data_IF_942987668462
#
_entry.id   IF_942987668462
#
_cell.length_a   1.000
_cell.length_b   1.000
_cell.length_c   1.000
_cell.angle_alpha   90.00
_cell.angle_beta   90.00
_cell.angle_gamma   90.00
#
_symmetry.space_group_name_H-M   'P 1'
#
loop_
_entity.id
_entity.type
_entity.pdbx_description
1 polymer ?
#
# COMPACT_ATOMS: atom_id res chain seq x y z
N UNK A 1 -13.90 -3.03 15.37
CA UNK A 1 -12.53 -2.97 14.17
C UNK A 1 -13.28 -4.07 13.00
N UNK A 2 -13.44 -2.93 11.47
CA UNK A 2 -13.38 -3.60 10.39
C UNK A 2 -12.78 -4.39 9.55
N UNK A 3 -12.95 -5.26 9.07
CA UNK A 3 -11.53 -6.07 8.03
C UNK A 3 -11.15 -5.15 7.20
N UNK A 4 -10.03 -5.29 7.01
CA UNK A 4 -9.22 -4.68 5.42
C UNK A 4 -9.67 -4.77 4.80
N UNK A 5 -10.20 -3.51 3.77
CA UNK A 5 -10.26 -3.47 2.39
C UNK A 5 -9.75 -2.98 1.13
N UNK A 6 -8.91 -2.44 1.93
CA UNK A 6 -7.78 -1.31 1.02
C UNK A 6 -6.55 -1.70 1.73
N UNK A 7 -5.62 -1.98 0.34
CA UNK A 7 -4.31 -2.13 0.47
C UNK A 7 -3.64 -1.02 -0.09
N UNK A 8 -3.16 -0.26 0.62
CA UNK A 8 -2.32 0.94 -0.01
C UNK A 8 -0.84 1.21 -0.06
N UNK A 9 -0.73 1.45 -1.64
CA UNK A 9 1.17 1.60 -2.04
C UNK A 9 1.84 2.22 -1.20
N UNK A 10 2.94 2.16 -1.08
CA UNK A 10 3.91 3.26 -0.59
C UNK A 10 3.79 4.68 -1.36
N UNK A 11 3.33 4.82 -2.74
CA UNK A 11 3.43 6.19 -3.60
C UNK A 11 2.03 6.97 -2.69
N UNK A 12 1.11 6.01 -2.12
CA UNK A 12 0.03 6.89 -1.79
C UNK A 12 0.33 7.85 -0.04
N UNK A 13 1.11 6.65 0.43
CA UNK A 13 1.78 6.74 1.59
C UNK A 13 2.53 7.97 1.94
N UNK A 14 3.37 8.17 0.97
CA UNK A 14 4.45 9.01 1.04
C UNK A 14 3.98 10.56 0.14
N UNK A 15 2.82 10.24 -0.39
CA UNK A 15 2.18 11.54 -0.82
C UNK A 15 0.92 12.33 0.30
N UNK A 16 0.82 10.99 1.10
CA UNK A 16 -0.13 11.40 2.48
C UNK A 16 0.85 12.27 3.50
N UNK A 17 1.65 11.91 3.80
CA UNK A 17 2.83 11.62 4.64
C UNK A 17 3.03 13.40 4.25
N UNK A 18 3.83 13.67 2.74
CA UNK A 18 4.88 14.79 2.40
C UNK A 18 3.56 16.17 2.06
N UNK A 19 2.08 16.10 2.65
CA UNK A 19 1.29 16.73 2.33
C UNK A 19 0.49 17.21 1.24
N UNK A 20 0.78 16.15 -0.03
CA UNK A 20 1.18 16.30 -1.63
C UNK A 20 -0.47 16.07 -1.48
N UNK A 21 -1.58 15.47 -1.20
CA UNK A 21 -2.75 15.13 -1.61
C UNK A 21 -3.62 15.00 -0.73
N UNK A 22 -4.60 16.31 -0.14
CA UNK A 22 -5.24 16.65 0.36
C UNK A 22 -6.68 15.12 -0.36
N UNK A 23 -6.85 14.99 -1.14
CA UNK A 23 -7.93 13.86 -1.42
C UNK A 23 -7.64 12.92 -0.83
N UNK A 24 -6.46 12.08 -0.80
CA UNK A 24 -6.58 11.12 -0.30
C UNK A 24 -6.22 11.00 1.15
N UNK A 25 -5.86 11.96 1.64
CA UNK A 25 -5.53 11.91 3.29
C UNK A 25 -7.16 12.57 3.67
N UNK A 26 -8.13 12.89 3.10
CA UNK A 26 -9.51 13.05 3.29
C UNK A 26 -10.09 11.66 3.40
N UNK A 27 -9.46 11.25 2.05
CA UNK A 27 -10.62 9.52 1.89
C UNK A 27 -10.03 8.75 3.33
N UNK A 28 -8.67 8.85 3.21
CA UNK A 28 -8.40 7.95 4.43
C UNK A 28 -8.96 8.33 5.63
N UNK A 29 -9.08 9.64 5.91
CA UNK A 29 -9.90 9.82 7.04
C UNK A 29 -11.18 9.59 7.45
N UNK A 30 -11.78 9.62 6.03
CA UNK A 30 -13.24 8.97 6.27
C UNK A 30 -13.65 7.42 6.59
N UNK A 31 -12.29 6.66 6.07
CA UNK A 31 -12.40 5.02 6.48
C UNK A 31 -12.32 5.10 8.15
N UNK A 32 -12.82 3.69 8.03
CA UNK A 32 -12.79 3.23 9.68
C UNK A 32 -11.64 2.76 9.76
N UNK A 33 -11.11 2.79 11.26
CA UNK A 33 -10.18 1.70 11.79
C UNK A 33 -9.87 0.33 11.12
N UNK A 34 -8.95 -0.16 10.34
CA UNK A 34 -8.76 -1.17 10.05
C UNK A 34 -9.33 -1.43 8.56
N UNK A 35 -10.18 -0.74 8.24
CA UNK A 35 -10.59 -0.81 6.77
C UNK A 35 -9.46 -0.52 5.48
N UNK A 36 -8.51 0.01 6.19
CA UNK A 36 -7.19 0.60 5.22
C UNK A 36 -5.93 -0.16 5.79
N UNK A 37 -5.04 -0.66 5.39
CA UNK A 37 -4.20 -1.59 5.77
C UNK A 37 -3.10 -1.25 4.77
N UNK A 38 -1.79 -1.36 4.49
CA UNK A 38 -0.54 -1.13 3.72
C UNK A 38 0.33 -3.14 4.14
N UNK A 39 0.93 -3.32 3.02
CA UNK A 39 1.72 -4.24 3.07
C UNK A 39 3.39 -3.45 3.81
N UNK A 40 3.85 -4.88 4.33
CA UNK A 40 5.08 -4.06 4.74
C UNK A 40 6.23 -4.03 3.68
N UNK A 41 6.37 -4.52 2.13
CA UNK A 41 6.80 -3.94 1.25
C UNK A 41 6.84 -2.64 1.12
N UNK A 42 5.19 -2.38 1.51
CA UNK A 42 5.40 -0.29 1.29
C UNK A 42 5.63 -0.10 2.46
N UNK A 43 5.69 -0.56 3.78
CA UNK A 43 5.89 -0.06 4.74
C UNK A 43 7.51 0.29 5.11
N UNK A 44 8.37 -0.57 4.70
CA UNK A 44 10.00 -0.77 4.28
C UNK A 44 10.16 0.35 3.32
N UNK A 45 9.75 0.35 1.98
CA UNK A 45 9.55 1.60 1.36
C UNK A 45 9.80 2.72 1.83
N UNK A 46 8.51 3.58 2.71
CA UNK A 46 8.19 4.51 3.18
C UNK A 46 9.38 4.79 4.48
N UNK A 47 9.73 3.75 4.97
CA UNK A 47 10.71 4.21 6.24
C UNK A 47 12.07 4.17 5.77
N UNK A 48 12.32 4.13 4.48
CA UNK A 48 13.68 4.07 3.82
C UNK A 48 13.80 5.50 3.46
N UNK A 49 12.56 5.89 3.10
CA UNK A 49 12.65 7.56 2.67
C UNK A 49 12.52 8.47 4.16
N UNK A 50 12.02 7.90 5.16
CA UNK A 50 11.70 8.53 6.18
C UNK A 50 13.54 8.64 7.45
N UNK A 51 13.88 7.23 6.77
CA UNK A 51 15.39 7.58 7.63
C UNK A 51 16.37 8.69 6.79
N UNK A 52 16.28 8.84 5.69
CA UNK A 52 16.55 9.61 4.79
C UNK A 52 16.47 11.10 5.03
N UNK A 53 15.30 11.47 5.50
CA UNK A 53 14.90 12.77 6.01
C UNK A 53 14.47 13.20 7.38
N UNK A 54 14.96 12.31 7.87
CA UNK A 54 14.87 12.36 9.42
C UNK A 54 13.68 12.05 9.93
N UNK A 55 12.84 11.89 9.57
CA UNK A 55 11.33 11.67 9.48
C UNK A 55 10.80 10.43 10.51
N UNK A 56 11.56 9.78 10.69
CA UNK A 56 11.13 8.77 11.23
C UNK A 56 9.45 8.36 12.11
N UNK A 57 9.39 9.17 13.01
CA UNK A 57 8.15 9.21 14.14
C UNK A 57 7.07 9.90 13.15
N UNK A 58 7.61 10.81 12.71
CA UNK A 58 5.82 11.20 11.30
C UNK A 58 5.55 9.46 10.41
N UNK A 59 6.09 9.27 10.31
CA UNK A 59 6.05 7.73 9.63
C UNK A 59 5.36 6.78 10.46
N UNK A 60 6.04 6.82 11.92
CA UNK A 60 5.57 5.77 12.73
C UNK A 60 4.33 5.84 13.50
N UNK A 61 3.82 7.23 13.37
CA UNK A 61 2.60 7.73 14.09
C UNK A 61 1.50 7.51 12.76
N UNK A 62 1.64 7.35 11.42
CA UNK A 62 1.03 7.55 10.68
C UNK A 62 0.55 5.45 10.76
N UNK A 63 1.93 5.30 10.92
CA UNK A 63 1.27 3.42 10.46
C UNK A 63 0.46 2.96 11.76
N UNK A 64 0.86 3.64 13.38
CA UNK A 64 0.01 3.77 13.89
C UNK A 64 -1.55 2.83 14.13
N UNK A 65 -1.75 4.21 12.48
CA UNK A 65 -3.71 4.07 12.82
C UNK A 65 -3.63 3.02 11.94
N UNK A 66 -2.42 2.50 10.77
CA UNK A 66 -3.31 1.62 9.35
C UNK A 66 -2.29 0.57 10.03
N UNK A 67 -2.66 -0.38 9.68
CA UNK A 67 -2.01 -1.63 10.21
C UNK A 67 -1.30 -2.25 9.05
N UNK A 68 -0.10 -2.95 9.16
CA UNK A 68 1.31 -3.23 8.52
C UNK A 68 0.98 -4.93 8.27
N UNK A 69 0.13 -5.35 7.11
CA UNK A 69 0.26 -6.59 6.78
C UNK A 69 1.30 -7.41 6.40
N UNK A 70 2.04 -8.69 7.07
CA UNK A 70 3.11 -9.07 6.66
C UNK A 70 3.00 -9.72 5.14
N UNK A 71 4.46 -10.00 4.46
CA UNK A 71 3.98 -10.10 2.98
C UNK A 71 4.52 -11.76 3.42
N UNK A 72 3.92 -12.76 3.63
CA UNK A 72 3.39 -14.12 4.01
C UNK A 72 3.79 -14.94 2.84
N UNK A 73 3.52 -16.01 3.29
CA UNK A 73 3.57 -17.72 1.96
C UNK A 73 2.41 -17.54 0.85
N UNK A 74 1.12 -16.87 1.40
CA UNK A 74 0.02 -17.31 0.14
C UNK A 74 0.41 -15.67 -0.28
N UNK A 75 0.81 -14.79 0.04
CA UNK A 75 1.48 -13.54 -1.26
C UNK A 75 2.44 -14.12 -1.66
N UNK A 76 3.50 -14.60 -1.33
CA UNK A 76 4.69 -15.19 -2.20
C UNK A 76 3.94 -16.08 -3.68
N UNK A 77 2.91 -16.80 -3.09
CA UNK A 77 2.75 -17.66 -3.98
C UNK A 77 1.42 -17.01 -5.60
N UNK A 78 0.54 -16.19 -4.64
CA UNK A 78 0.26 -15.28 -6.00
C UNK A 78 1.58 -14.29 -6.65
N UNK A 79 2.28 -13.85 -5.99
CA UNK A 79 3.13 -12.85 -6.92
C UNK A 79 3.81 -14.14 -8.04
N UNK A 80 4.10 -16.09 -7.73
CA UNK A 80 4.31 -16.47 -8.45
C UNK A 80 3.99 -16.92 -9.74
N UNK A 81 2.47 -16.24 -9.60
CA UNK A 81 1.53 -16.66 -10.97
C UNK A 81 0.96 -15.28 -11.99
N UNK A 82 2.15 -14.29 -11.44
CA UNK A 82 2.00 -12.96 -11.85
C UNK A 82 3.39 -12.99 -13.21
N UNK A 83 2.96 -12.34 -14.32
CA UNK A 83 3.89 -11.83 -15.44
C UNK A 83 5.32 -11.33 -14.49
N UNK A 84 6.37 -12.13 -14.42
CA UNK A 84 7.57 -11.77 -14.07
C UNK A 84 7.86 -10.05 -14.75
N UNK A 85 8.12 -9.10 -13.54
CA UNK A 85 8.90 -8.11 -13.51
C UNK A 85 9.99 -7.90 -12.72
N UNK A 86 11.22 -7.68 -13.19
CA UNK A 86 12.49 -7.87 -12.30
C UNK A 86 12.42 -5.94 -11.33
N UNK A 87 12.91 -6.31 -10.19
CA UNK A 87 12.53 -4.84 -9.16
C UNK A 87 11.22 -4.27 -9.08
N UNK A 88 10.23 -5.13 -9.37
CA UNK A 88 9.00 -4.38 -8.77
C UNK A 88 8.59 -3.96 -7.78
N UNK A 89 9.11 -3.53 -6.67
CA UNK A 89 7.93 -3.72 -5.39
C UNK A 89 6.55 -3.64 -5.28
N UNK A 90 5.70 -2.73 -6.34
CA UNK A 90 4.63 -2.82 -6.97
C UNK A 90 3.80 -4.44 -7.35
N UNK A 91 4.79 -5.48 -7.96
CA UNK A 91 4.35 -6.68 -8.26
C UNK A 91 4.15 -6.95 -7.19
N UNK A 92 4.85 -7.32 -6.00
CA UNK A 92 4.33 -7.37 -4.29
C UNK A 92 3.75 -7.09 -3.71
N UNK A 93 2.97 -6.11 -4.00
CA UNK A 93 1.93 -5.37 -2.99
C UNK A 93 0.97 -5.95 -4.03
N UNK A 94 0.54 -5.46 -5.11
CA UNK A 94 -0.04 -5.97 -5.89
C UNK A 94 -0.55 -8.04 -5.38
N UNK A 95 0.33 -8.45 -5.57
CA UNK A 95 0.50 -10.05 -5.40
C UNK A 95 0.06 -10.40 -3.89
N UNK A 96 0.09 -9.82 -2.92
CA UNK A 96 -0.73 -9.47 -1.51
C UNK A 96 -1.99 -8.94 -1.11
N UNK A 97 -2.37 -8.08 -2.41
CA UNK A 97 -3.80 -7.69 -2.56
C UNK A 97 -4.31 -8.75 -3.25
N UNK A 98 -4.07 -9.58 -4.10
CA UNK A 98 -4.86 -10.45 -4.95
C UNK A 98 -5.06 -11.70 -3.46
N UNK A 99 -4.23 -11.79 -3.03
CA UNK A 99 -3.64 -12.98 -1.97
C UNK A 99 -4.98 -12.84 -0.72
N UNK A 100 -5.03 -11.45 -0.47
CA UNK A 100 -6.00 -11.17 0.37
C UNK A 100 -7.33 -10.61 -0.07
N UNK A 101 -7.85 -10.93 -1.24
CA UNK A 101 -8.81 -10.37 -1.79
C UNK A 101 -8.80 -8.68 -1.65
N UNK A 102 -8.31 -7.70 -1.69
CA UNK A 102 -8.06 -6.61 -1.67
C UNK A 102 -7.99 -5.36 -2.34
N UNK A 103 -8.67 -4.44 -2.31
CA UNK A 103 -8.16 -3.51 -3.53
C UNK A 103 -6.99 -2.63 -3.72
N UNK A 104 -6.31 -2.61 -4.31
CA UNK A 104 -4.76 -1.73 -4.17
C UNK A 104 -5.41 -0.31 -4.29
N UNK A 105 -5.11 0.47 -3.78
CA UNK A 105 -5.35 2.36 -3.38
C UNK A 105 -3.90 2.94 -4.30
N UNK A 106 -3.98 3.70 -4.83
CA UNK A 106 -2.55 4.01 -5.26
C UNK A 106 -2.98 6.03 -5.54
N UNK A 107 -1.49 6.64 -6.18
CA UNK A 107 -1.14 7.87 -6.66
C UNK A 107 -1.31 7.27 -8.02
N UNK A 108 -0.87 6.39 -8.64
CA UNK A 108 -0.66 6.26 -10.06
C UNK A 108 -1.07 4.58 -10.58
N UNK A 109 -2.21 4.81 -11.01
CA UNK A 109 -2.77 3.67 -11.41
C UNK A 109 -1.72 2.59 -12.43
N UNK A 110 -0.86 3.42 -13.16
CA UNK A 110 -0.06 2.86 -14.75
C UNK A 110 0.43 1.98 -13.77
N UNK A 111 0.93 1.88 -12.52
CA UNK A 111 2.00 0.68 -12.13
C UNK A 111 1.63 -0.57 -11.36
N UNK A 112 -0.04 -0.36 -11.75
CA UNK A 112 -0.49 -1.95 -11.21
C UNK A 112 -1.34 -2.14 -12.51
N UNK A 113 -2.00 -1.86 -14.07
CA UNK A 113 -2.57 -2.08 -14.84
C UNK A 113 -2.79 -3.24 -15.56
N UNK A 114 -0.75 -3.72 -15.38
CA UNK A 114 -0.53 -5.31 -16.02
C UNK A 114 -1.17 -6.05 -15.22
N UNK A 115 -1.30 -6.14 -14.04
CA UNK A 115 -2.00 -7.27 -13.21
C UNK A 115 -3.27 -7.72 -13.26
N UNK A 116 -3.39 -8.73 -13.61
CA UNK A 116 -4.38 -9.71 -14.08
C UNK A 116 -5.30 -9.63 -12.65
N UNK A 117 -6.51 -9.60 -13.13
CA UNK A 117 -7.83 -9.71 -11.76
C UNK A 117 -7.53 -8.86 -10.49
N UNK A 118 -6.70 -7.80 -10.50
CA UNK A 118 -6.19 -6.99 -9.34
C UNK A 118 -7.50 -5.55 -9.60
N UNK A 119 -7.87 -5.46 -8.41
CA UNK A 119 -8.88 -4.34 -8.38
C UNK A 119 -8.02 -3.47 -7.74
N UNK A 120 -8.40 -1.98 -8.54
CA UNK A 120 -7.60 -0.77 -8.07
C UNK A 120 -8.39 0.55 -8.04
N UNK A 121 -7.60 0.97 -7.27
CA UNK A 121 -8.45 2.68 -7.31
C UNK A 121 -7.33 3.73 -7.11
N UNK A 122 -7.58 4.77 -7.63
CA UNK A 122 -7.01 6.06 -7.77
C UNK A 122 -7.56 6.94 -6.50
N UNK A 123 -6.62 7.47 -5.67
CA UNK A 123 -7.49 8.01 -4.49
C UNK A 123 -6.18 9.80 -4.51
N UNK A 124 -5.42 10.11 -5.66
CA UNK A 124 -5.11 11.16 -6.25
C UNK A 124 -6.01 12.51 -6.25
#
# INVERSE_FOLDING_TARGET
MVAPQYLIDANLCINVLGGRSEKAAERLAACDIGQVATSAVAYAEVMIGAQQRDSVDQALAFFAQIPVLPFDKAAGRAYSRLPFKRGSYDRLIAAQALALGLTVVTSNLADFEDVPGLKVEDWA
#
